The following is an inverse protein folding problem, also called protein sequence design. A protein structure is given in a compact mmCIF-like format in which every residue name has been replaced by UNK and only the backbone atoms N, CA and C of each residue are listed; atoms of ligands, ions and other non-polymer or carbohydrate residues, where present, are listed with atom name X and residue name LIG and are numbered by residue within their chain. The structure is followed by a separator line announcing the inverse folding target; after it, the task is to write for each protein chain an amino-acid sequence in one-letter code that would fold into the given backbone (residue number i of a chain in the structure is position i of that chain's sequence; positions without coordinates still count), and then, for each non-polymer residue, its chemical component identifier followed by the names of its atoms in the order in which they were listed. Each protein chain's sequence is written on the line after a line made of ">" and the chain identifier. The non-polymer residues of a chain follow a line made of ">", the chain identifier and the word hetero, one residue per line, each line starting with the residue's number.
data_IF_243269007048
#
_entry.id   IF_243269007048
#
_cell.length_a   1.000
_cell.length_b   1.000
_cell.length_c   1.000
_cell.angle_alpha   90.00
_cell.angle_beta   90.00
_cell.angle_gamma   90.00
#
_symmetry.space_group_name_H-M   'P 1'
#
loop_
_entity.id
_entity.type
_entity.pdbx_description
1 polymer ?
#
# COMPACT_ATOMS: atom_id res chain seq x y z
N UNK A 1 20.58 -14.46 3.91
CA UNK A 1 20.22 -14.99 3.00
C UNK A 1 18.34 -14.86 3.22
N UNK A 2 18.22 -13.37 2.43
CA UNK A 2 16.69 -13.30 2.72
C UNK A 2 15.97 -14.17 1.47
N UNK A 3 14.96 -15.45 2.16
CA UNK A 3 14.15 -15.69 0.90
C UNK A 3 12.85 -14.81 0.31
N UNK A 4 13.15 -14.56 -0.60
CA UNK A 4 11.56 -14.00 -0.75
C UNK A 4 11.28 -15.36 -1.38
N UNK A 5 9.54 -15.32 -1.75
CA UNK A 5 9.08 -16.35 -2.03
C UNK A 5 8.05 -15.23 -2.44
N UNK A 6 7.56 -14.92 -4.31
CA UNK A 6 7.05 -13.98 -5.11
C UNK A 6 5.69 -13.65 -4.42
N UNK A 7 4.43 -12.76 -4.95
CA UNK A 7 4.66 -11.49 -5.60
C UNK A 7 2.78 -11.62 -5.87
N UNK A 8 2.48 -10.27 -5.49
CA UNK A 8 1.07 -9.70 -6.03
C UNK A 8 0.98 -8.81 -6.38
N UNK A 9 1.55 -7.85 -7.68
CA UNK A 9 1.46 -6.29 -7.53
C UNK A 9 -0.10 -6.31 -7.95
N UNK A 10 -0.72 -5.21 -7.15
CA UNK A 10 -1.94 -4.90 -7.68
C UNK A 10 -1.41 -3.11 -7.89
N UNK A 11 -2.08 -2.98 -8.95
CA UNK A 11 -2.36 -2.05 -9.79
C UNK A 11 -3.38 -1.78 -10.79
N UNK A 12 -4.44 -0.64 -10.12
CA UNK A 12 -5.55 -0.81 -10.84
C UNK A 12 -6.03 0.48 -11.52
N UNK A 13 -4.96 1.37 -11.66
CA UNK A 13 -5.42 2.44 -12.71
C UNK A 13 -6.10 3.60 -12.11
N UNK A 14 -6.60 3.53 -11.15
CA UNK A 14 -7.46 4.60 -10.76
C UNK A 14 -6.68 6.01 -10.10
N UNK A 15 -6.20 6.25 -10.74
CA UNK A 15 -4.75 7.65 -10.93
C UNK A 15 -5.70 8.81 -10.50
N UNK A 16 -6.84 8.93 -10.95
CA UNK A 16 -7.64 10.22 -10.81
C UNK A 16 -8.46 10.69 -9.50
N UNK A 17 -8.97 9.67 -9.14
CA UNK A 17 -10.47 10.06 -8.37
C UNK A 17 -9.91 9.28 -6.78
N UNK A 18 -9.31 10.71 -6.20
CA UNK A 18 -9.51 9.96 -4.59
C UNK A 18 -10.27 10.41 -3.64
N UNK A 19 -10.61 10.45 -2.09
CA UNK A 19 -10.20 8.86 -1.98
C UNK A 19 -10.41 7.57 -3.08
N UNK A 20 -9.23 6.62 -3.53
CA UNK A 20 -9.08 5.48 -4.32
C UNK A 20 -9.21 4.00 -3.44
N UNK A 21 -9.92 3.28 -3.89
CA UNK A 21 -10.17 2.12 -2.30
C UNK A 21 -9.59 0.70 -3.20
N UNK A 22 -8.08 0.42 -3.11
CA UNK A 22 -7.65 -0.87 -3.75
C UNK A 22 -8.32 -1.86 -2.92
N UNK A 23 -8.89 -2.89 -3.36
CA UNK A 23 -9.09 -4.08 -2.47
C UNK A 23 -8.71 -5.09 -3.29
N UNK A 24 -8.15 -6.25 -2.44
CA UNK A 24 -7.42 -7.53 -3.30
C UNK A 24 -8.00 -8.31 -2.15
N UNK A 25 -8.44 -9.63 -2.11
CA UNK A 25 -8.29 -10.94 -1.75
C UNK A 25 -7.40 -12.08 -1.68
N UNK A 26 -6.14 -12.68 -1.37
CA UNK A 26 -5.42 -13.07 -1.29
C UNK A 26 -5.12 -14.43 -0.64
N UNK A 27 -4.71 -15.74 -1.56
CA UNK A 27 -4.69 -17.04 -0.68
C UNK A 27 -3.18 -16.96 -0.14
N UNK A 28 -2.71 -17.26 0.99
CA UNK A 28 -1.61 -17.79 2.22
C UNK A 28 -1.44 -18.97 2.47
N UNK A 29 -0.28 -19.80 1.39
CA UNK A 29 0.13 -20.81 2.25
C UNK A 29 0.25 -21.13 3.09
N UNK A 30 -0.34 -22.64 3.53
CA UNK A 30 -0.06 -23.30 4.82
C UNK A 30 1.29 -22.83 5.06
N UNK A 31 2.16 -23.52 4.73
CA UNK A 31 3.89 -23.53 4.89
C UNK A 31 4.19 -21.58 5.53
N UNK A 32 3.38 -20.47 5.46
CA UNK A 32 3.76 -19.30 5.92
C UNK A 32 3.49 -19.29 7.61
N UNK A 33 2.38 -20.50 7.72
CA UNK A 33 2.40 -20.78 9.46
C UNK A 33 3.36 -20.12 10.46
N UNK A 34 3.17 -19.72 11.62
CA UNK A 34 4.92 -19.63 12.27
C UNK A 34 5.59 -18.50 12.06
N UNK A 35 5.45 -17.87 10.87
CA UNK A 35 6.74 -16.65 9.75
C UNK A 35 6.27 -15.53 10.42
N UNK A 36 7.16 -15.42 10.37
CA UNK A 36 7.30 -13.15 10.24
C UNK A 36 6.52 -13.06 8.63
N UNK A 37 5.38 -12.24 8.78
CA UNK A 37 4.90 -11.95 7.54
C UNK A 37 4.75 -9.76 7.60
N UNK A 38 5.19 -10.18 6.54
CA UNK A 38 5.40 -7.93 5.94
C UNK A 38 4.69 -7.97 5.21
N UNK A 39 3.62 -7.18 5.24
CA UNK A 39 3.18 -6.10 3.70
C UNK A 39 4.04 -5.13 3.76
N UNK A 40 4.26 -5.35 1.85
CA UNK A 40 5.34 -3.95 1.79
C UNK A 40 5.09 -3.30 0.74
N UNK A 41 5.21 -2.37 0.11
CA UNK A 41 4.50 -1.46 -0.37
C UNK A 41 6.19 -0.69 -1.42
N UNK A 42 6.03 -0.57 -2.83
CA UNK A 42 7.48 0.11 -3.02
C UNK A 42 7.20 1.13 -3.35
N UNK A 43 6.06 1.92 -3.21
CA UNK A 43 5.10 3.40 -3.40
C UNK A 43 4.14 3.35 -3.70
N UNK A 44 3.33 4.44 -3.01
CA UNK A 44 2.28 5.05 -3.30
C UNK A 44 1.92 6.69 -3.39
N UNK A 45 0.77 7.30 -4.03
CA UNK A 45 1.00 8.42 -4.10
C UNK A 45 -0.72 8.80 -3.50
N UNK A 46 -0.64 9.38 -2.38
CA UNK A 46 0.33 10.12 -1.52
C UNK A 46 0.10 10.22 0.10
N UNK A 47 -1.08 9.53 0.51
CA UNK A 47 -1.18 8.91 1.57
C UNK A 47 -2.41 7.79 1.23
N UNK A 48 -1.62 7.10 2.22
CA UNK A 48 -2.51 5.44 2.46
C UNK A 48 -2.77 4.72 3.59
N UNK A 49 -3.79 4.68 3.97
CA UNK A 49 -4.25 3.73 4.92
C UNK A 49 -4.47 2.22 4.48
N UNK A 50 -3.62 1.60 5.21
CA UNK A 50 -3.07 -0.02 5.10
C UNK A 50 -4.86 -0.78 6.19
N UNK A 51 -5.44 -1.75 5.54
CA UNK A 51 -6.48 -2.39 6.29
C UNK A 51 -5.89 -4.00 5.90
N UNK A 52 -5.39 -4.68 6.99
CA UNK A 52 -5.85 -6.47 6.25
C UNK A 52 -6.68 -7.00 7.38
N UNK A 53 -7.93 -7.94 6.51
CA UNK A 53 -9.07 -8.21 7.20
C UNK A 53 -9.91 -7.73 7.79
N UNK A 54 -9.66 -6.32 7.35
CA UNK A 54 -11.06 -5.82 8.41
C UNK A 54 -10.40 -4.98 9.29
N UNK A 55 -8.97 -4.90 9.66
CA UNK A 55 -8.41 -4.40 10.46
C UNK A 55 -7.35 -3.25 10.07
N UNK A 56 -7.30 -1.85 10.71
CA UNK A 56 -6.58 -0.75 10.15
C UNK A 56 -5.17 -1.50 10.90
N UNK A 57 -3.96 -1.23 10.00
CA UNK A 57 -2.64 -2.02 9.90
C UNK A 57 -1.60 -0.31 10.19
N UNK A 58 -2.12 0.26 9.66
CA UNK A 58 -0.97 1.68 9.77
C UNK A 58 -1.58 2.56 8.31
N UNK A 59 -0.40 3.78 8.44
CA UNK A 59 -0.74 4.56 7.46
C UNK A 59 0.64 5.48 6.97
N UNK A 60 1.06 5.31 5.66
CA UNK A 60 2.24 6.14 4.91
C UNK A 60 1.49 7.27 4.32
N UNK A 61 2.79 8.52 4.47
CA UNK A 61 2.69 9.68 3.32
C UNK A 61 4.17 10.07 2.82
N UNK A 62 3.67 10.11 1.93
CA UNK A 62 4.97 10.20 1.03
C UNK A 62 4.85 9.40 -0.31
N UNK A 63 5.60 10.07 -1.25
CA UNK A 63 5.24 9.33 -2.88
C UNK A 63 5.91 8.58 -3.31
N UNK A 64 7.25 8.47 -3.10
CA UNK A 64 8.40 7.80 -3.28
C UNK A 64 9.17 6.49 -2.48
N UNK A 65 8.87 6.84 -1.59
CA UNK A 65 9.45 5.57 -0.21
C UNK A 65 9.07 4.72 -0.21
N UNK A 66 9.22 3.14 -0.51
CA UNK A 66 9.06 2.36 0.27
C UNK A 66 8.64 2.24 1.52
N UNK A 67 8.05 1.26 2.33
CA UNK A 67 7.13 1.56 3.49
C UNK A 67 7.18 -0.12 3.49
N UNK A 68 6.85 -0.66 4.90
CA UNK A 68 6.66 -1.84 5.60
C UNK A 68 5.79 -1.84 6.83
N UNK A 69 4.88 -2.82 6.74
CA UNK A 69 4.36 -3.10 7.77
C UNK A 69 3.92 -4.62 8.04
N UNK A 70 4.46 -5.17 9.40
CA UNK A 70 4.37 -5.78 10.50
C UNK A 70 3.02 -6.48 10.25
N UNK A 71 2.33 -7.89 9.94
CA UNK A 71 1.14 -8.13 9.74
C UNK A 71 0.66 -9.25 9.74
N UNK A 72 2.17 -10.34 10.66
CA UNK A 72 2.02 -11.60 11.22
C UNK A 72 0.62 -11.81 12.15
N UNK A 73 0.10 -11.07 12.94
CA UNK A 73 -0.65 -11.70 13.67
C UNK A 73 -2.88 -11.22 13.17
N UNK A 74 -2.46 -10.46 11.57
CA UNK A 74 -3.69 -10.41 11.10
C UNK A 74 -3.72 -11.46 10.07
N UNK A 75 -2.65 -12.16 9.14
CA UNK A 75 -2.47 -13.13 8.02
C UNK A 75 -3.00 -14.36 8.59
N UNK A 76 -3.87 -14.93 8.00
CA UNK A 76 -4.45 -16.17 8.34
C UNK A 76 -3.93 -17.03 7.17
N UNK A 77 -2.70 -17.92 7.06
CA UNK A 77 -1.94 -18.89 6.51
C UNK A 77 -3.16 -20.04 6.24
N UNK A 78 -2.98 -20.73 5.51
CA UNK A 78 -4.02 -21.48 4.70
C UNK A 78 -5.66 -21.27 4.16
N UNK A 79 -5.86 -19.60 4.75
CA UNK A 79 -6.71 -19.17 4.39
C UNK A 79 -6.71 -17.89 3.32
N UNK A 80 -8.12 -17.36 2.89
CA UNK A 80 -7.90 -16.09 1.98
C UNK A 80 -7.94 -14.86 3.36
N UNK A 81 -6.99 -13.70 2.54
CA UNK A 81 -6.98 -12.33 3.45
C UNK A 81 -7.30 -11.38 2.70
N UNK A 82 -7.94 -10.49 3.04
CA UNK A 82 -8.57 -9.12 2.43
C UNK A 82 -7.37 -8.39 2.54
N UNK A 83 -6.81 -7.84 1.78
CA UNK A 83 -5.96 -6.49 1.87
C UNK A 83 -6.55 -5.01 1.29
N UNK A 84 -6.77 -4.24 1.67
CA UNK A 84 -7.49 -2.94 1.23
C UNK A 84 -6.20 -2.07 1.49
N UNK A 85 -6.56 -0.86 0.53
CA UNK A 85 -5.40 0.45 0.82
C UNK A 85 -6.47 1.62 0.30
N UNK A 86 -6.74 2.52 1.39
CA UNK A 86 -7.19 3.30 0.47
C UNK A 86 -6.13 4.51 0.63
N UNK A 87 -6.34 5.26 -1.16
CA UNK A 87 -5.38 6.51 -1.00
C UNK A 87 -5.72 7.45 -1.27
N UNK A 88 -4.99 8.74 -0.73
CA UNK A 88 -5.73 10.07 -0.89
C UNK A 88 -4.31 10.39 -1.16
N UNK A 89 -5.23 11.53 -2.58
CA UNK A 89 -4.08 12.34 -3.35
C UNK A 89 -4.38 13.25 -2.70
N UNK A 90 -3.02 14.09 -2.86
CA UNK A 90 -2.47 15.47 -2.79
C UNK A 90 -3.90 16.42 -3.83
N UNK A 91 -4.11 17.61 -2.90
CA UNK A 91 -5.45 18.32 -3.70
C UNK A 91 -4.98 20.05 -3.79
N UNK A 92 -5.77 20.77 -4.70
CA UNK A 92 -5.96 21.86 -4.59
C UNK A 92 -6.65 22.32 -3.50
N UNK A 93 -6.68 23.67 -3.15
CA UNK A 93 -7.22 24.40 -1.74
C UNK A 93 -8.59 23.55 -1.19
N UNK A 94 -7.90 23.74 0.16
CA UNK A 94 -9.05 22.59 0.82
C UNK A 94 -8.92 20.98 0.94
N UNK A 95 -7.97 20.77 0.21
CA UNK A 95 -7.82 19.18 0.26
C UNK A 95 -6.92 18.72 1.53
N UNK A 96 -6.83 17.54 1.92
CA UNK A 96 -6.45 17.01 3.26
C UNK A 96 -5.05 16.90 3.49
N UNK A 97 -3.98 17.03 1.96
CA UNK A 97 -3.10 17.10 1.39
C UNK A 97 -2.70 18.18 0.48
N UNK A 98 -2.17 19.39 1.13
CA UNK A 98 -2.16 20.22 -0.01
C UNK A 98 -1.56 20.31 -1.15
N UNK A 99 -1.36 20.37 -1.92
CA UNK A 99 -1.11 20.29 -3.70
C UNK A 99 0.31 20.55 -2.88
N UNK A 100 1.19 22.07 -3.22
CA UNK A 100 2.38 22.69 -2.91
C UNK A 100 3.18 22.35 -1.68
N UNK A 101 2.47 21.67 -0.75
CA UNK A 101 3.35 20.74 0.24
C UNK A 101 3.51 19.32 0.23
N UNK A 102 2.72 19.06 -0.49
CA UNK A 102 2.94 17.58 -0.65
C UNK A 102 3.82 17.21 -1.93
N UNK A 103 3.89 18.08 -2.88
CA UNK A 103 4.67 17.84 -3.80
C UNK A 103 5.58 18.92 -3.76
N UNK A 104 7.17 18.51 -3.63
CA UNK A 104 8.13 19.59 -3.55
C UNK A 104 8.40 19.98 -5.04
N UNK A 105 8.55 21.22 -5.42
CA UNK A 105 9.09 22.13 -6.00
C UNK A 105 8.15 21.71 -7.80
N UNK A 106 8.55 21.38 -8.76
CA UNK A 106 8.10 21.92 -10.50
C UNK A 106 7.40 20.43 -10.70
N UNK A 107 6.71 19.45 -9.62
CA UNK A 107 5.78 18.87 -10.27
C UNK A 107 3.96 19.18 -10.45
N UNK A 108 4.03 20.26 -9.26
CA UNK A 108 2.37 20.35 -9.20
C UNK A 108 2.41 22.08 -10.43
N UNK A 109 3.63 22.61 -10.62
CA UNK A 109 3.29 23.37 -12.56
C UNK A 109 3.49 22.52 -13.63
N UNK A 110 3.56 21.02 -13.72
CA UNK A 110 3.85 20.34 -15.10
C UNK A 110 2.90 19.16 -15.10
N UNK A 111 2.68 18.72 -13.85
CA UNK A 111 1.61 17.68 -13.73
C UNK A 111 0.18 17.63 -13.06
N UNK A 112 -0.75 16.56 -13.37
CA UNK A 112 -1.96 16.85 -12.57
C UNK A 112 -1.61 16.09 -11.54
N UNK A 113 -2.35 16.33 -10.19
CA UNK A 113 -1.70 15.67 -8.80
C UNK A 113 -2.26 13.67 -9.24
N UNK A 114 -1.50 13.02 -9.41
CA UNK A 114 -1.77 11.44 -9.53
C UNK A 114 -1.58 11.14 -8.04
N UNK A 115 -2.88 10.52 -8.01
CA UNK A 115 -2.61 9.39 -6.56
C UNK A 115 -2.87 7.68 -7.00
N UNK A 116 -2.61 7.19 -6.08
CA UNK A 116 -2.92 5.59 -6.35
C UNK A 116 -1.80 4.90 -5.88
N UNK A 117 -1.92 3.60 -6.02
CA UNK A 117 -1.24 2.57 -5.99
C UNK A 117 -0.51 2.59 -7.10
N UNK A 118 0.57 3.39 -7.75
CA UNK A 118 1.48 3.33 -8.74
C UNK A 118 2.55 2.38 -9.00
N UNK A 119 3.01 1.72 -7.77
CA UNK A 119 3.78 0.39 -7.85
C UNK A 119 3.54 -0.57 -7.57
N UNK A 120 4.34 -1.61 -7.17
CA UNK A 120 3.69 -3.01 -6.32
C UNK A 120 3.91 -2.71 -4.43
N UNK A 121 2.97 -3.29 -4.44
CA UNK A 121 2.65 -4.28 -3.01
C UNK A 121 2.83 -5.65 -2.87
N UNK A 122 3.31 -6.14 -2.07
CA UNK A 122 3.13 -7.49 -1.95
C UNK A 122 3.80 -8.14 -0.34
N UNK A 123 3.01 -9.23 -0.25
CA UNK A 123 3.60 -10.08 1.15
C UNK A 123 4.90 -10.94 1.18
N UNK A 124 5.44 -10.76 2.49
CA UNK A 124 7.13 -11.80 1.94
C UNK A 124 6.69 -12.50 3.41
N UNK A 125 6.79 -13.63 3.58
CA UNK A 125 7.19 -14.16 4.62
C UNK A 125 8.91 -14.33 4.99
N UNK A 126 9.28 -14.22 6.49
CA UNK A 126 9.93 -14.55 6.65
C UNK A 126 10.85 -15.55 7.48
N UNK A 127 11.83 -16.06 7.07
CA UNK A 127 12.17 -17.59 8.12
C UNK A 127 12.19 -17.31 9.44
N UNK A 128 11.63 -18.04 10.09
CA UNK A 128 12.11 -17.90 11.57
C UNK A 128 13.34 -18.72 11.93
#
# INVERSE_FOLDING_TARGET
>A
MKSSWHLWVVNDGQYTRTPARYRRTVRVPSHWQGRVIELQFDAVSYHAEVIVNGQRVGEHQGMWTPFTFDVTDLIRPAHDNTIEVIVTAPGWEGGRFPLREALVGFIPDVSLPFGGLWQGARLVAHRG
#
